data_IF_915197079393
#
_entry.id   IF_915197079393
#
_cell.length_a   1.000
_cell.length_b   1.000
_cell.length_c   1.000
_cell.angle_alpha   90.00
_cell.angle_beta   90.00
_cell.angle_gamma   90.00
#
_symmetry.space_group_name_H-M   'P 1'
#
loop_
_entity.id
_entity.type
_entity.pdbx_description
1 polymer ?
#
# COMPACT_ATOMS: atom_id res chain seq x y z
N UNK A 1 22.45 12.66 27.64
CA UNK A 1 21.71 11.16 27.01
C UNK A 1 21.23 11.39 25.77
N UNK A 2 22.14 11.27 25.04
CA UNK A 2 21.46 11.59 23.14
C UNK A 2 20.67 10.73 22.85
N UNK A 3 19.50 11.03 22.84
CA UNK A 3 18.34 9.91 21.60
C UNK A 3 18.97 9.72 20.39
N UNK A 4 18.67 8.52 20.01
CA UNK A 4 19.23 8.05 19.01
C UNK A 4 18.54 8.93 17.54
N UNK A 5 19.21 8.92 16.82
CA UNK A 5 18.64 9.64 15.68
C UNK A 5 18.46 8.77 14.68
N UNK A 6 16.82 8.53 15.11
CA UNK A 6 15.68 7.42 14.03
C UNK A 6 15.35 8.70 13.08
N UNK A 7 15.93 8.56 12.33
CA UNK A 7 16.22 9.37 11.17
C UNK A 7 16.91 9.31 9.42
N UNK A 8 16.89 7.92 9.98
CA UNK A 8 17.39 7.36 8.36
C UNK A 8 15.94 6.14 8.01
N UNK A 9 14.99 7.02 7.91
CA UNK A 9 14.29 6.59 6.97
C UNK A 9 14.72 6.16 5.64
N UNK A 10 15.05 4.76 5.23
CA UNK A 10 15.47 4.48 3.81
C UNK A 10 14.11 4.54 3.40
N UNK A 11 13.33 5.40 2.46
CA UNK A 11 11.97 5.32 2.06
C UNK A 11 11.83 3.58 0.84
N UNK A 12 10.71 3.40 1.18
CA UNK A 12 10.57 2.40 0.82
C UNK A 12 10.54 2.64 -1.06
N UNK A 13 11.10 1.21 -1.54
CA UNK A 13 10.96 1.79 -3.08
C UNK A 13 9.71 1.72 -3.66
N UNK A 14 9.13 2.36 -4.63
CA UNK A 14 7.79 2.48 -5.04
C UNK A 14 7.56 1.14 -6.30
N UNK A 15 6.94 0.70 -5.87
CA UNK A 15 6.32 -0.42 -6.72
C UNK A 15 5.24 -0.37 -7.38
N UNK A 16 5.56 0.00 -8.18
CA UNK A 16 4.45 0.03 -10.11
C UNK A 16 3.61 -0.83 -9.69
N UNK A 17 2.38 -1.08 -9.21
CA UNK A 17 1.60 -2.38 -10.13
C UNK A 17 1.16 -2.42 -11.46
N UNK A 18 1.20 -3.87 -11.45
CA UNK A 18 1.17 -4.16 -13.03
C UNK A 18 -0.06 -3.73 -13.81
N UNK A 19 0.08 -3.34 -14.91
CA UNK A 19 -1.36 -2.67 -16.02
C UNK A 19 -1.67 -3.62 -16.27
N UNK A 20 -1.24 -4.96 -16.88
CA UNK A 20 -2.24 -6.33 -17.22
C UNK A 20 -1.09 -7.23 -16.60
N UNK A 21 -2.24 -8.60 -16.88
CA UNK A 21 -2.02 -9.80 -16.88
C UNK A 21 -2.82 -11.30 -16.93
N UNK A 22 -2.06 -11.76 -17.72
CA UNK A 22 -2.89 -12.77 -18.67
C UNK A 22 -3.43 -13.83 -17.65
N UNK A 23 -3.62 -13.87 -16.22
CA UNK A 23 -4.00 -14.23 -15.24
C UNK A 23 -5.39 -13.90 -15.12
N UNK A 24 -6.36 -14.57 -15.31
CA UNK A 24 -7.61 -14.18 -15.15
C UNK A 24 -8.49 -13.78 -14.17
N UNK A 25 -8.22 -14.44 -12.75
CA UNK A 25 -8.80 -14.19 -11.21
C UNK A 25 -7.37 -12.65 -11.24
N UNK A 26 -6.63 -12.96 -11.56
CA UNK A 26 -5.47 -11.61 -11.19
C UNK A 26 -5.99 -10.11 -12.19
N UNK A 27 -6.54 -10.19 -12.90
CA UNK A 27 -6.65 -9.41 -13.77
C UNK A 27 -8.02 -8.63 -13.22
N UNK A 28 -8.70 -9.72 -12.80
CA UNK A 28 -10.24 -9.02 -12.05
C UNK A 28 -10.00 -7.97 -10.78
N UNK A 29 -8.91 -8.83 -10.16
CA UNK A 29 -8.71 -8.04 -8.44
C UNK A 29 -7.78 -6.54 -9.32
N UNK A 30 -6.77 -6.53 -10.66
CA UNK A 30 -6.75 -5.43 -10.64
C UNK A 30 -7.60 -4.24 -11.22
N UNK A 31 -8.64 -4.97 -12.01
CA UNK A 31 -9.89 -3.93 -12.48
C UNK A 31 -10.55 -3.75 -11.63
N UNK A 32 -10.85 -4.61 -10.29
CA UNK A 32 -11.18 -4.37 -9.18
C UNK A 32 -10.81 -2.76 -8.32
N UNK A 33 -9.28 -3.24 -8.03
CA UNK A 33 -8.31 -2.00 -7.68
C UNK A 33 -8.29 -0.77 -8.00
N UNK A 34 -8.62 -0.33 -9.49
CA UNK A 34 -8.29 0.59 -10.17
C UNK A 34 -9.61 0.99 -10.26
N UNK A 35 -11.04 0.66 -10.02
CA UNK A 35 -12.16 0.91 -10.29
C UNK A 35 -12.20 2.13 -8.80
N UNK A 36 -11.46 1.51 -7.70
CA UNK A 36 -11.59 1.86 -6.43
C UNK A 36 -10.03 2.90 -5.73
N UNK A 37 -9.45 2.69 -7.01
CA UNK A 37 -8.17 4.18 -6.96
C UNK A 37 -8.52 5.30 -6.85
N UNK A 38 -8.17 6.22 -5.59
CA UNK A 38 -9.62 7.42 -5.04
C UNK A 38 -10.17 6.70 -4.16
N UNK A 39 -10.63 5.68 -3.67
CA UNK A 39 -11.09 5.74 -2.64
C UNK A 39 -10.15 5.82 -1.39
N UNK A 40 -10.39 6.61 -0.06
CA UNK A 40 -9.38 7.08 0.63
C UNK A 40 -10.02 6.02 1.86
N UNK A 41 -9.12 4.98 2.11
CA UNK A 41 -9.09 3.78 2.81
C UNK A 41 -8.33 4.31 3.90
N UNK A 42 -9.18 4.54 5.30
CA UNK A 42 -8.48 4.94 6.24
C UNK A 42 -8.33 3.36 7.31
N UNK A 43 -7.00 3.12 7.53
CA UNK A 43 -6.97 2.12 8.34
C UNK A 43 -7.37 2.76 9.87
N UNK A 44 -8.99 2.14 10.39
CA UNK A 44 -9.03 2.33 12.06
C UNK A 44 -8.46 0.89 13.01
N UNK A 45 -6.87 1.62 13.38
CA UNK A 45 -6.60 1.08 14.12
C UNK A 45 -7.43 0.96 15.61
N UNK A 46 -8.07 -0.29 16.04
CA UNK A 46 -8.96 -0.22 17.15
C UNK A 46 -7.90 -0.88 18.87
N UNK A 47 -7.72 1.22 19.13
CA UNK A 47 -6.27 1.01 20.45
C UNK A 47 -6.80 -0.60 21.00
N UNK A 48 -6.12 -1.32 21.11
CA UNK A 48 -6.60 -2.64 21.75
C UNK A 48 -6.15 -2.33 23.14
N UNK A 49 -6.84 -2.39 24.01
CA UNK A 49 -6.22 -2.34 25.54
C UNK A 49 -5.37 -3.45 26.71
#
# INVERSE_FOLDING_TARGET
MTLPADDTRTPLPEIAPPDHTDHPVLAAILADLRARAGEVVVAQYEDAP
#
